data_IF_933919626883
#
_entry.id   IF_933919626883
#
_cell.length_a   1.000
_cell.length_b   1.000
_cell.length_c   1.000
_cell.angle_alpha   90.00
_cell.angle_beta   90.00
_cell.angle_gamma   90.00
#
_symmetry.space_group_name_H-M   'P 1'
#
loop_
_entity.id
_entity.type
_entity.pdbx_description
1 polymer ?
#
# COMPACT_ATOMS: atom_id res chain seq x y z
N UNK A 1 -4.05 18.18 8.90
CA UNK A 1 -5.09 17.96 9.11
C UNK A 1 -5.03 17.38 10.47
N UNK A 2 -6.23 17.33 11.12
CA UNK A 2 -6.06 16.53 12.39
C UNK A 2 -6.49 15.31 12.67
N UNK A 3 -6.27 14.56 13.57
CA UNK A 3 -5.98 13.31 13.81
C UNK A 3 -7.65 13.03 13.55
N UNK A 4 -8.82 13.73 14.29
CA UNK A 4 -9.88 13.88 14.76
C UNK A 4 -10.45 13.41 12.60
N UNK A 5 -9.89 14.30 11.74
CA UNK A 5 -10.61 14.40 10.75
C UNK A 5 -10.27 13.13 9.73
N UNK A 6 -8.54 12.80 10.03
CA UNK A 6 -8.14 11.49 9.29
C UNK A 6 -9.29 10.36 9.73
N UNK A 7 -9.91 9.68 11.24
CA UNK A 7 -9.75 8.68 12.06
C UNK A 7 -12.10 9.17 11.22
N UNK A 8 -12.28 10.00 11.18
CA UNK A 8 -13.87 10.72 10.54
C UNK A 8 -13.18 9.96 9.19
N UNK A 9 -12.64 10.73 8.19
CA UNK A 9 -12.64 9.91 6.63
C UNK A 9 -12.13 8.64 6.36
N UNK A 10 -11.53 7.90 7.56
CA UNK A 10 -11.37 6.32 7.69
C UNK A 10 -12.65 6.00 8.09
N UNK A 11 -13.45 6.16 9.15
CA UNK A 11 -14.49 5.79 9.20
C UNK A 11 -15.47 5.56 8.00
N UNK A 12 -15.49 7.01 7.52
CA UNK A 12 -16.72 6.78 6.06
C UNK A 12 -16.02 5.97 5.37
N UNK A 13 -14.71 5.74 4.80
CA UNK A 13 -14.01 4.88 4.15
C UNK A 13 -14.16 3.52 4.63
N UNK A 14 -14.30 2.92 5.75
CA UNK A 14 -15.00 1.55 5.91
C UNK A 14 -15.90 1.16 5.62
N UNK A 15 -17.24 1.96 5.86
CA UNK A 15 -18.63 2.21 5.55
C UNK A 15 -18.73 2.02 4.19
N UNK A 16 -17.92 2.68 3.31
CA UNK A 16 -18.27 2.59 2.42
C UNK A 16 -17.48 0.96 1.44
N UNK A 17 -16.72 0.88 1.67
CA UNK A 17 -16.26 -0.24 1.44
C UNK A 17 -16.83 -1.32 1.77
N UNK A 18 -17.21 -1.60 3.12
CA UNK A 18 -18.18 -2.36 3.61
C UNK A 18 -19.55 -2.55 2.58
N UNK A 19 -20.28 -1.47 2.44
CA UNK A 19 -21.43 -1.37 1.89
C UNK A 19 -21.12 -1.51 0.47
N UNK A 20 -20.35 -1.36 -0.38
CA UNK A 20 -19.86 -2.36 -1.57
C UNK A 20 -19.69 -3.51 -2.39
N UNK A 21 -19.15 -3.76 -0.40
CA UNK A 21 -18.82 -5.52 -0.25
C UNK A 21 -20.01 -6.43 -0.06
N UNK A 22 -20.89 -5.67 0.39
CA UNK A 22 -22.24 -5.98 0.73
C UNK A 22 -23.36 -6.98 -0.41
N UNK A 23 -24.00 -8.10 0.16
CA UNK A 23 -24.42 -9.00 -1.01
C UNK A 23 -25.58 -8.12 -1.04
N UNK A 24 -25.74 -6.97 -0.77
CA UNK A 24 -27.49 -6.81 -0.50
C UNK A 24 -27.23 -5.51 -1.30
N UNK A 25 -26.18 -5.04 -1.52
CA UNK A 25 -25.92 -3.70 -2.01
C UNK A 25 -25.92 -3.54 -3.64
N UNK A 26 -27.17 -3.17 -4.46
CA UNK A 26 -27.54 -3.08 -6.08
C UNK A 26 -26.11 -2.56 -6.26
N UNK A 27 -26.41 -3.14 -7.53
CA UNK A 27 -25.21 -2.56 -9.11
C UNK A 27 -25.55 -0.80 -8.99
N UNK A 28 -26.75 -0.15 -9.02
CA UNK A 28 -26.32 1.38 -9.28
C UNK A 28 -25.45 1.83 -7.41
N UNK A 29 -26.42 0.92 -6.58
CA UNK A 29 -25.27 1.79 -5.58
C UNK A 29 -24.24 1.90 -5.54
N UNK A 30 -23.50 0.20 -5.93
CA UNK A 30 -21.79 0.09 -6.34
C UNK A 30 -21.59 1.08 -7.50
N UNK A 31 -21.47 1.35 -8.25
CA UNK A 31 -21.64 2.32 -9.44
C UNK A 31 -21.20 3.62 -9.19
N UNK A 32 -22.58 4.17 -7.78
CA UNK A 32 -22.00 5.27 -7.00
C UNK A 32 -21.18 5.96 -5.79
N UNK A 33 -20.72 4.20 -5.27
CA UNK A 33 -19.75 4.07 -4.72
C UNK A 33 -18.36 3.94 -5.71
N UNK A 34 -17.98 3.47 -6.61
CA UNK A 34 -16.81 3.37 -7.24
C UNK A 34 -16.54 5.10 -7.73
N UNK A 35 -17.67 5.31 -8.05
CA UNK A 35 -17.51 7.23 -9.08
C UNK A 35 -17.01 8.05 -7.34
N UNK A 36 -17.40 7.59 -5.99
CA UNK A 36 -16.82 8.08 -5.00
C UNK A 36 -15.13 7.95 -4.79
N UNK A 37 -14.82 6.59 -5.09
CA UNK A 37 -13.80 6.20 -4.73
C UNK A 37 -12.88 6.49 -5.69
N UNK A 38 -12.99 6.51 -6.88
CA UNK A 38 -12.65 7.27 -8.52
C UNK A 38 -11.90 8.49 -7.62
N UNK A 39 -13.18 9.38 -7.42
CA UNK A 39 -12.95 10.69 -7.22
C UNK A 39 -12.17 10.99 -6.22
N UNK A 40 -11.30 10.37 -5.34
CA UNK A 40 -10.70 10.54 -4.03
C UNK A 40 -9.33 9.87 -4.72
N UNK A 41 -9.51 8.77 -5.37
CA UNK A 41 -7.99 8.00 -6.17
C UNK A 41 -7.46 9.18 -6.83
N UNK A 42 -7.75 10.01 -7.49
CA UNK A 42 -7.71 10.57 -8.71
C UNK A 42 -6.87 11.93 -8.28
N UNK A 43 -7.14 12.62 -7.12
CA UNK A 43 -6.57 13.46 -6.15
C UNK A 43 -4.98 13.62 -6.32
N UNK A 44 -4.18 14.36 -6.26
CA UNK A 44 -2.70 14.54 -6.33
C UNK A 44 -2.34 14.03 -4.95
N UNK A 45 -3.00 14.21 -3.48
CA UNK A 45 -2.41 14.15 -2.39
C UNK A 45 -2.81 12.93 -1.73
N UNK A 46 -4.04 12.20 -2.71
CA UNK A 46 -4.61 10.90 -2.19
C UNK A 46 -3.66 9.70 -1.55
N UNK A 47 -2.50 9.83 -2.00
CA UNK A 47 -1.31 8.99 -1.11
C UNK A 47 -0.67 9.80 0.29
N UNK A 48 -0.81 10.98 0.84
CA UNK A 48 -1.15 10.88 2.10
C UNK A 48 -2.25 10.36 3.12
N UNK A 49 -3.50 10.12 2.45
CA UNK A 49 -4.58 9.61 3.10
C UNK A 49 -4.06 8.42 3.26
N UNK A 50 -3.61 7.47 1.93
CA UNK A 50 -3.62 6.47 2.16
C UNK A 50 -2.41 5.42 2.60
N UNK A 51 -1.32 6.58 2.83
CA UNK A 51 -0.05 5.91 4.07
C UNK A 51 -0.88 6.21 5.65
N UNK A 52 -1.73 6.98 5.96
CA UNK A 52 -2.63 7.22 7.25
C UNK A 52 -3.35 6.41 6.97
N UNK A 53 -4.05 5.72 6.39
CA UNK A 53 -5.25 4.69 6.44
C UNK A 53 -4.19 3.24 6.55
N UNK A 54 -3.69 2.99 5.88
CA UNK A 54 -2.77 1.91 5.69
C UNK A 54 -2.12 1.67 7.51
N UNK A 55 -1.73 2.61 7.71
CA UNK A 55 -1.01 2.42 9.76
C UNK A 55 -2.51 2.34 10.39
N UNK A 56 -3.68 2.54 10.49
CA UNK A 56 -4.80 2.88 11.29
C UNK A 56 -5.73 1.52 10.55
N UNK A 57 -6.02 1.26 9.63
CA UNK A 57 -7.23 0.58 9.43
C UNK A 57 -6.86 -1.39 9.58
N UNK A 58 -7.71 -2.10 9.91
CA UNK A 58 -7.51 -3.25 9.91
C UNK A 58 -8.75 -4.02 9.14
N UNK A 59 -9.23 -2.78 8.27
CA UNK A 59 -10.56 -3.10 7.40
C UNK A 59 -9.48 -4.18 6.36
N UNK A 60 -10.10 -5.29 5.57
CA UNK A 60 -8.97 -5.87 4.49
C UNK A 60 -9.30 -4.80 2.97
N UNK A 61 -10.91 -4.40 2.83
CA UNK A 61 -11.33 -3.59 1.67
C UNK A 61 -10.67 -2.72 1.97
N UNK A 62 -10.39 -2.24 3.00
CA UNK A 62 -10.00 -0.37 2.40
C UNK A 62 -8.37 -0.71 2.77
N UNK A 63 -7.72 -1.32 3.51
CA UNK A 63 -6.47 -1.94 3.44
C UNK A 63 -6.09 -1.78 1.71
N UNK A 64 -6.54 -3.13 0.76
CA UNK A 64 -6.55 -3.48 -0.55
C UNK A 64 -6.61 -2.12 -1.76
N UNK A 65 -8.09 -1.30 -1.18
CA UNK A 65 -8.18 -0.10 -1.91
C UNK A 65 -6.92 0.98 -1.47
N UNK A 66 -6.27 1.01 -0.69
CA UNK A 66 -5.26 1.73 -0.03
C UNK A 66 -4.24 1.49 -0.64
N UNK A 67 -3.81 -0.07 -0.61
CA UNK A 67 -2.79 -0.20 -1.29
C UNK A 67 -2.35 -0.11 -3.23
N UNK A 68 -3.63 -0.46 -4.05
CA UNK A 68 -4.19 -0.33 -5.08
C UNK A 68 -3.85 1.25 -5.76
N UNK A 69 -4.48 1.89 -4.90
CA UNK A 69 -4.58 3.36 -5.22
C UNK A 69 -2.85 4.03 -5.26
N UNK A 70 -2.16 3.69 -3.83
CA UNK A 70 -0.90 3.55 -4.20
C UNK A 70 -0.30 3.20 -5.26
N UNK A 71 -0.50 1.67 -5.66
CA UNK A 71 0.12 1.30 -6.26
C UNK A 71 -0.19 2.28 -8.02
N UNK A 72 -1.20 2.21 -8.30
CA UNK A 72 -1.54 3.53 -9.49
C UNK A 72 -0.79 4.77 -9.00
N UNK A 73 -0.25 5.33 -7.91
CA UNK A 73 0.49 6.45 -7.83
C UNK A 73 1.98 5.84 -8.07
N UNK A 74 3.05 4.83 -8.11
CA UNK A 74 3.67 4.59 -7.75
C UNK A 74 4.29 4.56 -9.53
N UNK A 75 2.74 3.63 -10.14
CA UNK A 75 3.47 3.21 -11.42
C UNK A 75 3.29 4.57 -12.56
N UNK A 76 2.07 5.45 -12.16
CA UNK A 76 1.53 6.71 -13.30
C UNK A 76 2.53 7.99 -12.74
N UNK A 77 3.42 8.08 -11.47
CA UNK A 77 3.18 9.64 -11.02
C UNK A 77 4.72 9.77 -9.73
N UNK A 78 5.39 8.11 -9.94
CA UNK A 78 6.72 8.32 -9.41
C UNK A 78 7.06 8.97 -9.56
N UNK A 79 8.16 9.23 -10.97
CA UNK A 79 9.00 10.56 -11.35
C UNK A 79 7.83 11.90 -11.22
N UNK A 80 7.06 12.17 -10.81
CA UNK A 80 6.44 13.60 -11.21
C UNK A 80 6.59 13.93 -9.20
N UNK A 81 6.67 12.90 -8.30
CA UNK A 81 7.22 13.18 -6.99
C UNK A 81 7.93 13.89 -6.75
N UNK A 82 8.71 14.52 -5.47
CA UNK A 82 9.80 15.14 -5.45
C UNK A 82 10.18 13.95 -4.32
N UNK A 83 11.56 13.96 -4.06
CA UNK A 83 12.54 12.94 -3.29
C UNK A 83 11.86 12.83 -1.86
N UNK A 84 11.29 13.99 -1.33
CA UNK A 84 10.99 13.97 0.43
C UNK A 84 9.51 13.14 0.08
N UNK A 85 8.49 13.22 -0.86
CA UNK A 85 7.66 12.22 -1.09
C UNK A 85 7.64 10.79 -1.50
N UNK A 86 8.50 10.77 -1.82
CA UNK A 86 9.08 9.51 -2.30
C UNK A 86 9.87 8.91 -1.73
N UNK A 87 10.30 9.45 -0.53
CA UNK A 87 11.29 8.85 0.56
C UNK A 87 10.17 8.39 1.89
N UNK A 88 8.53 9.29 1.82
CA UNK A 88 7.51 9.48 2.84
C UNK A 88 6.94 7.75 2.55
N UNK A 89 6.62 7.71 1.07
CA UNK A 89 6.14 6.87 0.58
C UNK A 89 6.56 5.26 0.39
N UNK A 90 8.00 5.36 0.58
CA UNK A 90 8.67 4.10 0.75
C UNK A 90 8.97 3.63 1.89
N UNK A 91 9.27 4.98 2.89
CA UNK A 91 9.99 4.12 4.43
C UNK A 91 8.21 3.95 5.02
N UNK A 92 7.06 4.49 5.07
CA UNK A 92 6.05 4.16 5.68
C UNK A 92 5.57 2.66 4.79
N UNK A 93 5.74 2.35 3.58
CA UNK A 93 5.39 1.22 2.75
C UNK A 93 6.34 -0.13 3.93
N UNK A 94 7.45 0.32 4.00
CA UNK A 94 8.25 -0.64 4.36
C UNK A 94 8.44 -0.78 5.89
N UNK A 95 7.98 0.33 6.85
CA UNK A 95 7.77 0.02 7.94
C UNK A 95 6.08 -0.44 8.22
N UNK A 96 5.71 -0.67 7.78
CA UNK A 96 4.04 -1.13 7.80
C UNK A 96 4.03 -2.55 7.22
N UNK A 97 5.41 -3.21 6.22
CA UNK A 97 5.35 -4.31 5.96
C UNK A 97 6.36 -4.88 6.91
N UNK A 98 7.69 -4.33 7.78
CA UNK A 98 7.75 -4.99 9.03
C UNK A 98 7.09 -5.50 10.09
N UNK A 99 6.37 -4.01 10.31
CA UNK A 99 5.94 -3.92 11.91
C UNK A 99 4.65 -4.94 11.70
N UNK A 100 4.19 -5.15 10.69
CA UNK A 100 2.49 -5.56 10.60
C UNK A 100 2.73 -7.45 9.61
N UNK A 101 3.82 -7.80 8.79
CA UNK A 101 3.80 -8.64 7.88
C UNK A 101 3.28 -10.01 8.59
N UNK A 102 3.24 -10.75 9.98
CA UNK A 102 2.75 -11.27 10.63
C UNK A 102 1.59 -11.60 10.80
N UNK A 103 0.93 -10.43 10.85
CA UNK A 103 -0.83 -10.43 11.00
C UNK A 103 -1.62 -9.75 10.34
N UNK A 104 -0.82 -9.06 9.19
CA UNK A 104 -1.66 -8.86 8.00
C UNK A 104 -2.27 -10.41 7.41
N UNK A 105 -3.34 -10.56 6.31
CA UNK A 105 -3.53 -11.29 5.37
C UNK A 105 -2.20 -11.31 4.23
N UNK A 106 -2.19 -12.56 3.99
CA UNK A 106 -1.01 -13.20 2.75
C UNK A 106 -1.79 -12.30 1.79
N UNK A 107 -2.15 -12.40 1.29
CA UNK A 107 -2.71 -11.76 -0.03
C UNK A 107 -2.14 -9.63 0.30
N UNK A 108 -2.82 -9.05 1.14
CA UNK A 108 -2.40 -7.69 1.32
C UNK A 108 -0.76 -7.67 1.83
N UNK A 109 -0.08 -8.62 2.54
CA UNK A 109 1.34 -8.50 2.57
C UNK A 109 1.63 -8.77 1.45
N UNK A 110 1.61 -9.82 0.12
CA UNK A 110 2.51 -10.15 -1.05
C UNK A 110 1.93 -8.26 -1.89
N UNK A 111 0.76 -8.05 -1.90
CA UNK A 111 0.69 -6.77 -2.30
C UNK A 111 1.39 -5.93 -2.18
N UNK A 112 1.81 -5.63 -0.76
CA UNK A 112 2.84 -4.16 -0.23
C UNK A 112 3.91 -4.67 -0.83
N UNK A 113 4.39 -5.97 -0.58
CA UNK A 113 5.47 -6.21 -1.20
C UNK A 113 5.73 -6.04 -2.57
N UNK A 114 4.50 -6.19 -3.77
CA UNK A 114 4.70 -5.64 -4.97
C UNK A 114 5.10 -4.35 -5.26
N UNK A 115 4.28 -3.67 -3.98
CA UNK A 115 4.58 -2.41 -4.28
C UNK A 115 6.46 -1.71 -4.02
N UNK A 116 6.77 -2.64 -2.99
CA UNK A 116 8.18 -2.02 -2.71
C UNK A 116 9.43 -2.39 -3.98
N UNK A 117 8.79 -3.98 -4.57
CA UNK A 117 9.26 -3.94 -5.35
C UNK A 117 9.48 -2.91 -6.74
N UNK A 118 8.14 -2.30 -7.17
CA UNK A 118 7.67 -1.11 -7.96
C UNK A 118 8.14 -0.26 -7.55
N UNK A 119 8.38 0.43 -6.73
CA UNK A 119 9.27 1.57 -6.26
C UNK A 119 10.55 1.25 -6.55
N UNK A 120 11.58 0.05 -6.31
CA UNK A 120 12.96 -0.48 -6.55
C UNK A 120 13.45 -0.38 -7.88
N UNK A 121 11.90 -0.75 -9.12
CA UNK A 121 12.36 -0.59 -10.28
C UNK A 121 12.58 0.86 -10.65
N UNK A 122 11.91 1.55 -10.05
CA UNK A 122 12.15 2.83 -10.38
C UNK A 122 13.64 3.63 -9.90
N UNK A 123 14.12 3.08 -8.55
CA UNK A 123 14.85 3.78 -7.92
C UNK A 123 16.35 3.27 -7.62
N UNK A 124 16.17 1.91 -7.76
CA UNK A 124 17.61 0.97 -8.26
C UNK A 124 18.18 1.24 -9.22
N UNK A 125 19.49 0.95 -9.17
CA UNK A 125 20.44 0.59 -8.03
C UNK A 125 20.77 1.79 -7.33
N UNK A 126 20.69 3.14 -7.73
CA UNK A 126 21.10 4.67 -7.46
C UNK A 126 20.51 5.51 -6.44
N UNK A 127 18.88 4.91 -6.36
CA UNK A 127 18.53 5.96 -5.38
C UNK A 127 17.90 4.94 -4.17
N UNK A 128 17.79 3.68 -4.41
CA UNK A 128 17.54 2.85 -3.63
C UNK A 128 18.65 1.42 -3.65
N UNK A 129 19.31 1.95 -3.07
CA UNK A 129 20.83 1.18 -3.60
C UNK A 129 20.94 -0.32 -2.21
N UNK A 130 20.66 -0.19 -0.86
CA UNK A 130 20.35 -1.23 0.00
C UNK A 130 18.86 -1.88 0.04
N UNK A 131 17.90 -1.99 -1.34
CA UNK A 131 16.61 -2.63 -2.10
C UNK A 131 17.18 -4.11 -1.71
N UNK A 132 18.34 -4.47 -2.46
CA UNK A 132 18.46 -6.25 -2.33
C UNK A 132 19.36 -6.91 -0.98
N UNK A 133 19.93 -5.91 -0.46
CA UNK A 133 20.71 -6.20 0.91
C UNK A 133 19.74 -6.40 1.97
N UNK A 134 18.77 -5.33 1.75
CA UNK A 134 17.39 -5.79 3.26
C UNK A 134 16.82 -6.95 2.96
N UNK A 135 16.69 -7.69 1.24
CA UNK A 135 16.24 -8.89 1.00
C UNK A 135 16.71 -10.05 1.75
N UNK A 136 18.46 -9.64 1.74
CA UNK A 136 18.94 -10.72 1.80
C UNK A 136 19.13 -11.00 3.06
N UNK A 137 19.37 -9.41 3.88
CA UNK A 137 19.45 -9.97 5.05
C UNK A 137 18.16 -10.71 5.86
N UNK A 138 17.16 -10.02 5.13
CA UNK A 138 15.60 -10.72 5.38
C UNK A 138 15.85 -12.05 5.83
N UNK A 139 16.00 -13.02 4.40
CA UNK A 139 16.30 -14.41 4.13
C UNK A 139 17.57 -15.03 4.93
N UNK A 140 18.55 -14.53 5.48
CA UNK A 140 18.93 -15.04 6.82
C UNK A 140 18.60 -15.01 7.89
N UNK A 141 17.90 -14.21 8.03
CA UNK A 141 16.66 -14.25 9.79
C UNK A 141 15.34 -15.42 9.88
N UNK A 142 16.20 -16.12 11.42
CA UNK A 142 15.45 -16.78 11.67
C UNK A 142 13.83 -16.86 11.60
N UNK A 143 12.92 -17.27 11.04
CA UNK A 143 11.34 -17.54 11.37
C UNK A 143 10.27 -17.04 10.04
N UNK A 144 9.61 -16.00 10.77
CA UNK A 144 8.44 -15.55 10.19
C UNK A 144 9.24 -14.14 8.63
N UNK A 145 10.40 -13.82 9.50
CA UNK A 145 11.14 -12.55 9.05
C UNK A 145 11.99 -12.94 7.36
N UNK A 146 12.35 -14.07 7.15
CA UNK A 146 12.89 -15.35 6.39
C UNK A 146 11.61 -15.27 4.98
N UNK A 147 10.40 -15.40 5.65
CA UNK A 147 9.39 -16.10 4.63
C UNK A 147 8.94 -14.50 4.14
N UNK A 148 8.90 -13.29 4.62
CA UNK A 148 8.89 -11.70 3.80
C UNK A 148 9.78 -11.43 2.93
N UNK A 149 11.35 -12.31 3.26
CA UNK A 149 12.31 -12.14 2.62
C UNK A 149 12.31 -12.64 0.93
N UNK A 150 11.70 -14.08 1.67
CA UNK A 150 11.57 -14.94 -0.01
C UNK A 150 10.47 -14.25 -0.80
N UNK A 151 9.67 -14.06 -0.15
CA UNK A 151 7.85 -13.14 -0.86
C UNK A 151 8.51 -12.01 -1.71
N UNK A 152 9.74 -10.73 -1.25
CA UNK A 152 9.72 -10.00 -1.58
C UNK A 152 10.93 -10.05 -2.80
N UNK A 153 11.97 -11.01 -2.93
CA UNK A 153 13.03 -12.09 -3.76
C UNK A 153 12.01 -12.29 -4.85
N UNK A 154 11.28 -12.87 -4.44
CA UNK A 154 10.11 -13.86 -5.32
C UNK A 154 9.04 -12.76 -6.13
N UNK A 155 8.62 -11.53 -5.57
CA UNK A 155 8.13 -10.41 -6.50
C UNK A 155 9.05 -9.54 -6.93
N UNK A 156 10.60 -9.54 -6.82
CA UNK A 156 11.47 -8.84 -7.50
C UNK A 156 11.89 -9.64 -8.73
N UNK A 157 11.92 -11.24 -8.42
CA UNK A 157 12.60 -11.80 -9.66
C UNK A 157 11.47 -12.06 -10.82
N UNK A 158 10.06 -11.57 -10.40
CA UNK A 158 8.75 -11.53 -11.50
C UNK A 158 8.97 -10.19 -12.36
N UNK A 159 9.47 -9.38 -11.91
CA UNK A 159 9.19 -7.38 -11.81
C UNK A 159 10.31 -6.58 -12.56
N UNK A 160 11.85 -7.32 -11.94
CA UNK A 160 12.98 -7.01 -12.49
C UNK A 160 13.94 -7.65 -13.38
#
# INVERSE_FOLDING_TARGET
MTDMEINEALSSLEMLMSEFFAPTTSNFRKREIEGMLENFSSRRDSWKHCLLFLQKSQNQYVLMFTLTTLENIINRQWISLNDNERTEIRLTLWNELMAKHEVIPYFIRNKLASLMVSIARYDWPHLYPDFFDNIVELIRCSGRRCVLGLVLAGAASEEL
#
